data_IF_300889679809
#
_entry.id   IF_300889679809
#
_cell.length_a   1.000
_cell.length_b   1.000
_cell.length_c   1.000
_cell.angle_alpha   90.00
_cell.angle_beta   90.00
_cell.angle_gamma   90.00
#
_symmetry.space_group_name_H-M   'P 1'
#
loop_
_entity.id
_entity.type
_entity.pdbx_description
1 polymer ?
#
# COMPACT_ATOMS: atom_id res chain seq x y z
N UNK A 1 -9.99 -31.37 -4.64
CA UNK A 1 -9.72 -29.84 -5.25
C UNK A 1 -9.27 -29.65 -6.87
N UNK A 2 -10.63 -29.54 -7.86
CA UNK A 2 -10.10 -29.70 -8.82
C UNK A 2 -9.22 -28.05 -9.51
N UNK A 3 -8.01 -28.59 -9.60
CA UNK A 3 -7.28 -27.53 -10.45
C UNK A 3 -7.85 -27.27 -11.66
N UNK A 4 -8.27 -25.97 -11.96
CA UNK A 4 -8.68 -25.70 -13.60
C UNK A 4 -7.59 -25.69 -14.23
N UNK A 5 -7.63 -25.90 -15.32
CA UNK A 5 -6.58 -25.77 -15.99
C UNK A 5 -6.32 -24.26 -16.81
N UNK A 6 -5.49 -23.72 -16.59
CA UNK A 6 -5.55 -22.25 -16.62
C UNK A 6 -5.80 -21.82 -18.05
N UNK A 7 -6.64 -21.20 -18.59
CA UNK A 7 -6.85 -20.51 -19.63
C UNK A 7 -6.09 -20.02 -20.38
N UNK A 8 -5.72 -20.23 -21.62
CA UNK A 8 -3.80 -19.61 -22.28
C UNK A 8 -4.40 -18.86 -23.75
N UNK A 9 -4.14 -18.12 -23.91
CA UNK A 9 -3.67 -17.70 -25.95
C UNK A 9 -2.30 -17.35 -25.93
N UNK A 10 -2.36 -17.89 -27.30
CA UNK A 10 -1.37 -17.89 -28.17
C UNK A 10 -1.38 -16.57 -28.58
N UNK A 11 -0.10 -15.40 -28.00
CA UNK A 11 0.18 -13.59 -28.26
C UNK A 11 1.22 -13.60 -29.30
N UNK A 12 2.10 -14.98 -29.88
CA UNK A 12 2.88 -14.99 -30.14
C UNK A 12 3.29 -16.90 -31.15
N UNK A 13 3.98 -17.21 -31.78
CA UNK A 13 4.50 -18.51 -32.14
C UNK A 13 4.91 -19.42 -31.31
N UNK A 14 5.33 -18.63 -30.03
CA UNK A 14 5.87 -19.14 -29.03
C UNK A 14 5.88 -19.08 -27.64
N UNK A 15 4.46 -17.45 -27.38
CA UNK A 15 4.08 -16.73 -26.34
C UNK A 15 2.73 -17.57 -26.14
N UNK A 16 2.72 -17.61 -25.08
CA UNK A 16 1.93 -18.13 -24.21
C UNK A 16 1.37 -17.51 -23.02
N UNK A 17 0.35 -16.62 -23.03
CA UNK A 17 0.25 -15.83 -21.97
C UNK A 17 -1.23 -16.36 -21.38
N UNK A 18 -1.25 -16.22 -19.83
CA UNK A 18 -2.21 -17.18 -19.17
C UNK A 18 -3.39 -15.66 -19.10
N UNK A 19 -4.70 -16.46 -19.53
CA UNK A 19 -5.85 -15.09 -18.97
C UNK A 19 -6.19 -15.04 -17.68
N UNK A 20 -5.58 -15.92 -16.67
CA UNK A 20 -5.88 -15.84 -15.38
C UNK A 20 -5.76 -14.45 -15.04
N UNK A 21 -6.48 -13.59 -14.15
CA UNK A 21 -5.78 -12.11 -13.64
C UNK A 21 -5.04 -12.71 -12.51
N UNK A 22 -3.71 -12.24 -13.22
CA UNK A 22 -2.42 -11.70 -12.54
C UNK A 22 -2.67 -11.61 -10.91
N UNK A 23 -2.01 -12.04 -9.94
CA UNK A 23 -2.42 -11.74 -8.55
C UNK A 23 -2.11 -10.19 -8.21
N UNK A 24 -0.98 -9.58 -8.85
CA UNK A 24 -1.19 -8.42 -9.13
C UNK A 24 -2.30 -7.61 -9.00
N UNK A 25 -2.95 -7.70 -10.21
CA UNK A 25 -4.39 -7.23 -10.64
C UNK A 25 -5.65 -7.44 -9.81
N UNK A 26 -5.32 -8.45 -8.78
CA UNK A 26 -6.50 -8.97 -7.64
C UNK A 26 -5.96 -8.31 -6.28
N UNK A 27 -4.75 -8.19 -5.80
CA UNK A 27 -4.38 -7.61 -4.94
C UNK A 27 -3.42 -6.54 -5.50
N UNK A 28 -3.97 -5.57 -5.81
CA UNK A 28 -2.82 -4.28 -6.14
C UNK A 28 -2.08 -3.51 -4.88
N UNK A 29 -2.17 -4.16 -3.40
CA UNK A 29 -1.58 -3.34 -2.19
C UNK A 29 -0.62 -4.88 -2.19
N UNK A 30 -0.70 -5.77 -2.38
CA UNK A 30 0.87 -7.04 -2.82
C UNK A 30 1.74 -6.23 -3.74
N UNK A 31 1.58 -5.81 -4.85
CA UNK A 31 2.20 -4.95 -5.99
C UNK A 31 4.12 -4.67 -5.23
N UNK A 32 4.81 -5.29 -6.31
CA UNK A 32 5.98 -4.79 -5.56
C UNK A 32 6.17 -3.41 -6.21
N UNK A 33 6.74 -2.66 -5.70
CA UNK A 33 7.05 -1.39 -6.23
C UNK A 33 8.18 -0.46 -5.74
N UNK A 34 8.94 0.29 -6.05
CA UNK A 34 10.11 1.08 -5.58
C UNK A 34 9.33 2.50 -5.52
N UNK A 35 9.46 3.47 -4.61
CA UNK A 35 8.77 4.96 -4.51
C UNK A 35 10.47 5.71 -4.18
N UNK A 36 10.37 7.15 -5.17
CA UNK A 36 10.80 7.99 -4.89
C UNK A 36 10.14 9.21 -4.22
N UNK A 37 10.01 9.46 -3.30
CA UNK A 37 9.59 11.14 -2.08
C UNK A 37 10.38 12.21 -2.32
N UNK A 38 10.01 12.82 -3.42
CA UNK A 38 10.54 14.39 -3.61
C UNK A 38 10.07 15.50 -2.74
N UNK A 39 10.67 15.86 -1.73
CA UNK A 39 10.56 16.94 -0.97
C UNK A 39 9.88 18.55 -1.94
N UNK A 40 8.67 19.16 -1.52
CA UNK A 40 8.68 20.33 -2.34
C UNK A 40 9.25 21.08 -1.83
N UNK A 41 10.15 22.25 -2.44
CA UNK A 41 11.08 23.57 -1.77
C UNK A 41 10.76 24.13 -0.83
N UNK A 42 9.17 24.32 -0.39
CA UNK A 42 8.83 25.03 0.67
C UNK A 42 8.06 24.17 1.69
N UNK A 43 8.38 22.97 1.59
CA UNK A 43 7.62 22.11 2.82
C UNK A 43 8.37 22.25 4.28
N UNK A 44 7.58 21.91 5.25
CA UNK A 44 8.29 21.96 6.45
C UNK A 44 8.81 20.92 6.68
N UNK A 45 8.73 19.58 5.69
CA UNK A 45 9.37 18.32 5.85
C UNK A 45 8.38 17.33 4.90
N UNK A 46 8.47 16.42 4.90
CA UNK A 46 7.35 15.06 4.45
C UNK A 46 6.81 14.19 5.96
N UNK A 47 5.04 14.12 6.36
CA UNK A 47 4.89 13.78 6.87
C UNK A 47 4.43 11.99 6.61
N UNK A 48 4.36 11.43 7.76
CA UNK A 48 3.91 9.73 7.31
C UNK A 48 2.83 9.55 6.49
N UNK A 49 1.79 10.83 6.65
CA UNK A 49 0.52 10.79 5.63
C UNK A 49 1.20 11.20 4.64
N UNK A 50 1.77 11.59 3.96
CA UNK A 50 2.28 11.85 2.70
C UNK A 50 3.12 11.13 2.29
N UNK A 51 4.09 9.99 2.74
CA UNK A 51 4.82 8.70 2.66
C UNK A 51 3.19 7.91 2.28
N UNK A 52 2.36 7.32 3.04
CA UNK A 52 1.36 6.87 2.72
C UNK A 52 0.51 7.25 1.93
N UNK A 53 0.30 8.34 0.99
CA UNK A 53 -0.27 8.64 0.30
C UNK A 53 0.03 8.17 -0.88
N UNK A 54 1.70 8.61 -0.83
CA UNK A 54 2.47 8.23 -1.83
C UNK A 54 2.51 6.78 -2.77
N UNK A 55 3.08 6.09 -1.24
CA UNK A 55 2.55 4.09 -1.66
C UNK A 55 1.36 4.05 -1.93
N UNK A 56 0.48 4.62 -1.60
CA UNK A 56 -0.95 4.08 -2.59
C UNK A 56 -1.20 5.32 -3.86
N UNK A 57 -0.61 5.74 -4.10
CA UNK A 57 -0.80 6.48 -5.94
C UNK A 57 -0.64 5.21 -6.42
N UNK A 58 -1.31 5.58 -7.77
CA UNK A 58 -1.71 4.34 -8.40
C UNK A 58 -2.40 2.92 -8.46
N UNK A 59 -2.51 3.16 -7.35
CA UNK A 59 -3.86 1.74 -6.70
C UNK A 59 -4.52 1.32 -6.83
N UNK A 60 -5.20 2.68 -6.90
CA UNK A 60 -6.97 2.59 -6.58
C UNK A 60 -7.13 2.75 -5.03
N UNK A 61 -6.47 2.92 -4.36
CA UNK A 61 -6.47 2.90 -2.96
C UNK A 61 -6.57 4.22 -1.95
N UNK A 62 -6.95 4.58 -1.30
CA UNK A 62 -7.48 5.98 -0.42
C UNK A 62 -6.55 5.66 0.92
N UNK A 63 -6.81 6.67 1.74
CA UNK A 63 -6.39 6.31 3.35
C UNK A 63 -7.73 6.67 3.70
N UNK A 64 -8.48 5.80 4.32
CA UNK A 64 -9.56 5.89 5.28
C UNK A 64 -10.28 7.24 5.90
N UNK A 65 -11.24 7.63 5.66
CA UNK A 65 -12.23 8.74 6.39
C UNK A 65 -13.56 8.35 6.87
N UNK A 66 -13.97 8.82 7.86
CA UNK A 66 -13.00 9.73 8.71
C UNK A 66 -12.01 10.07 9.03
N UNK A 67 -10.58 10.61 9.21
CA UNK A 67 -9.67 10.22 10.09
C UNK A 67 -10.45 10.16 11.82
N UNK A 68 -9.63 9.24 12.29
CA UNK A 68 -9.85 9.30 13.63
C UNK A 68 -8.57 10.13 14.48
N UNK A 69 -8.79 10.41 15.62
CA UNK A 69 -7.75 11.40 16.49
C UNK A 69 -6.96 10.96 16.46
N UNK A 70 -6.53 9.30 16.22
CA UNK A 70 -5.16 8.01 16.68
C UNK A 70 -4.73 8.28 15.12
N UNK A 71 -5.69 7.94 14.01
CA UNK A 71 -4.63 8.07 12.84
C UNK A 71 -4.20 9.48 12.38
N UNK A 72 -5.32 10.63 12.99
CA UNK A 72 -4.49 11.89 12.91
C UNK A 72 -2.84 12.35 13.51
N UNK A 73 -3.02 11.69 14.83
CA UNK A 73 -1.00 11.68 15.29
C UNK A 73 -0.24 10.92 14.37
N UNK A 74 -0.77 9.77 14.06
CA UNK A 74 -0.09 9.35 12.75
C UNK A 74 0.55 9.83 11.76
N UNK A 75 -0.55 10.50 11.17
CA UNK A 75 -0.39 11.13 9.72
C UNK A 75 0.15 12.35 9.39
N UNK A 76 0.08 13.27 10.86
CA UNK A 76 0.92 14.51 11.16
C UNK A 76 2.03 13.87 11.19
N UNK A 77 3.34 13.49 12.03
CA UNK A 77 4.31 12.60 12.67
C UNK A 77 4.94 12.80 11.78
N UNK A 78 6.29 12.95 11.76
CA UNK A 78 7.67 13.50 10.59
C UNK A 78 8.07 11.91 9.75
N UNK A 79 8.28 12.23 8.89
CA UNK A 79 8.35 10.52 7.90
C UNK A 79 9.86 10.37 8.02
N UNK A 80 10.21 9.79 8.44
CA UNK A 80 11.88 9.06 8.79
C UNK A 80 12.75 9.26 7.05
N UNK A 81 13.62 9.88 7.04
CA UNK A 81 14.45 10.13 5.96
C UNK A 81 14.89 8.84 5.29
N UNK A 82 15.00 7.64 5.89
CA UNK A 82 15.37 6.54 5.03
C UNK A 82 14.14 6.51 4.09
N UNK A 83 12.44 6.78 4.35
CA UNK A 83 11.84 6.64 3.11
C UNK A 83 11.30 7.38 2.35
N UNK A 84 12.56 8.66 2.05
CA UNK A 84 12.65 9.18 1.04
C UNK A 84 13.41 8.23 -0.27
N UNK A 85 14.12 7.08 -0.17
CA UNK A 85 14.19 6.14 -1.89
C UNK A 85 14.44 5.41 -0.55
N UNK A 86 13.24 4.38 -0.49
CA UNK A 86 12.78 3.16 0.06
C UNK A 86 13.27 2.59 -1.47
N UNK A 87 14.27 1.24 -0.99
CA UNK A 87 14.12 0.10 -2.27
C UNK A 87 13.01 -0.67 -2.30
N UNK A 88 12.69 -1.61 -3.36
CA UNK A 88 11.76 -2.43 -3.84
C UNK A 88 11.13 -2.54 -3.04
N UNK A 89 9.70 -3.04 -2.15
CA UNK A 89 9.11 -3.59 -1.21
C UNK A 89 7.46 -4.21 -1.94
N UNK A 90 6.70 -4.70 -1.25
CA UNK A 90 5.13 -4.69 -1.15
C UNK A 90 4.78 -3.67 -0.75
N UNK A 91 3.51 -3.11 -0.93
CA UNK A 91 3.21 -1.82 -0.96
C UNK A 91 2.14 -1.88 0.48
N UNK A 92 1.73 -2.91 1.05
CA UNK A 92 1.65 -3.47 2.10
C UNK A 92 2.46 -3.33 3.47
N UNK A 93 3.42 -3.98 2.67
CA UNK A 93 4.53 -3.90 4.22
C UNK A 93 5.26 -2.61 3.96
N UNK A 94 5.38 -2.03 3.20
CA UNK A 94 5.33 -0.43 3.38
C UNK A 94 4.72 0.52 4.27
N UNK A 95 3.10 0.51 3.60
CA UNK A 95 2.40 0.89 4.32
C UNK A 95 2.05 0.64 5.79
N UNK A 96 2.30 -0.60 6.16
CA UNK A 96 2.83 -1.22 7.81
C UNK A 96 3.99 -0.50 7.97
N UNK A 97 5.27 -0.48 7.71
CA UNK A 97 6.57 -0.21 8.20
C UNK A 97 6.42 1.16 7.79
N UNK A 98 5.51 2.38 7.40
CA UNK A 98 5.49 3.39 7.83
C UNK A 98 4.89 3.64 8.59
N UNK A 99 4.04 3.16 9.32
CA UNK A 99 3.04 3.12 10.19
C UNK A 99 3.29 2.98 11.47
N UNK A 100 4.42 2.05 11.65
CA UNK A 100 5.13 1.26 12.61
C UNK A 100 4.54 0.13 13.24
N UNK A 101 5.20 -0.63 14.74
CA UNK A 101 4.62 -1.17 15.12
C UNK A 101 3.11 -1.07 15.56
N UNK A 102 3.59 0.05 16.53
CA UNK A 102 2.15 0.53 17.02
C UNK A 102 0.91 0.89 16.69
N UNK A 103 0.76 0.24 15.50
CA UNK A 103 -0.39 0.64 14.64
C UNK A 103 -0.51 -0.80 13.64
N UNK A 104 -1.72 -1.06 13.37
CA UNK A 104 -1.82 -2.44 12.43
C UNK A 104 -3.14 -1.79 11.25
N UNK A 105 -2.62 -2.34 10.00
CA UNK A 105 -2.96 -2.16 8.89
C UNK A 105 -3.91 -2.49 8.53
N UNK A 106 -5.31 -2.32 8.30
CA UNK A 106 -6.73 -2.76 7.81
C UNK A 106 -7.42 -2.20 6.58
N UNK A 107 -7.12 -3.16 5.75
CA UNK A 107 -8.06 -2.79 4.26
C UNK A 107 -9.39 -2.86 3.97
N UNK A 108 -10.63 -1.78 4.16
CA UNK A 108 -11.42 -2.29 3.36
C UNK A 108 -12.19 -1.89 1.73
N UNK A 109 -12.36 -3.43 1.66
CA UNK A 109 -11.79 -3.74 0.21
C UNK A 109 -13.45 -2.89 -0.73
N UNK A 110 -14.65 -2.84 -0.23
CA UNK A 110 -15.36 -2.17 -0.45
C UNK A 110 -15.07 -0.60 -0.86
N UNK A 111 -14.70 0.18 0.13
CA UNK A 111 -14.11 1.45 0.20
C UNK A 111 -13.10 1.64 -0.71
N UNK A 112 -12.12 0.39 -0.88
CA UNK A 112 -10.81 0.62 -1.34
C UNK A 112 -10.29 1.62 -0.55
N UNK A 113 -10.13 1.88 0.86
CA UNK A 113 -9.34 2.76 1.89
C UNK A 113 -8.49 1.46 2.81
N UNK A 114 -7.57 2.22 3.08
CA UNK A 114 -6.63 1.89 4.28
C UNK A 114 -6.42 2.66 5.29
N UNK A 115 -7.00 1.48 6.27
CA UNK A 115 -6.91 2.21 7.65
C UNK A 115 -5.65 1.75 8.17
N UNK A 116 -5.88 3.05 10.20
CA UNK A 116 -4.57 2.29 10.70
C UNK A 116 -5.20 2.09 12.20
N UNK A 117 -5.44 1.39 12.90
CA UNK A 117 -6.03 1.15 14.27
C UNK A 117 -4.98 1.04 15.18
N UNK A 118 -4.46 1.48 16.40
CA UNK A 118 -3.56 1.32 17.43
C UNK A 118 -3.82 -0.14 18.24
N UNK A 119 -2.21 -0.72 17.63
CA UNK A 119 -2.05 -2.44 18.08
C UNK A 119 -2.94 -2.81 19.21
N UNK A 120 -3.35 -2.34 20.19
CA UNK A 120 -2.77 -2.37 21.36
C UNK A 120 -4.92 -2.29 21.79
N UNK A 121 -5.76 -2.05 20.51
CA UNK A 121 -7.25 -1.75 20.74
C UNK A 121 -7.65 -3.17 19.96
N UNK A 122 -6.26 -4.27 19.50
CA UNK A 122 -7.37 -5.98 19.64
C UNK A 122 -7.12 -6.59 20.34
N UNK A 123 -6.20 -6.03 21.32
CA UNK A 123 -6.45 -7.53 22.64
C UNK A 123 -7.82 -7.13 23.53
N UNK A 124 -8.41 -6.37 23.29
CA UNK A 124 -9.58 -6.22 24.04
C UNK A 124 -11.50 -6.59 23.34
#
# INVERSE_FOLDING_TARGET
MLQAEPEVVHTARYTLVSLSPYDALRQPLHQIIHHTLLRHKKSSGLTRGDGLRAWLAGTGYGLCLPVSCDARLLYSSPLPNIWRSAGPMRIDAALQAIAGSAWIMTVEEVSRTVCFVPADQRQN
#
